data_IF_249333847795
#
_entry.id   IF_249333847795
#
_cell.length_a   1.000
_cell.length_b   1.000
_cell.length_c   1.000
_cell.angle_alpha   90.00
_cell.angle_beta   90.00
_cell.angle_gamma   90.00
#
_symmetry.space_group_name_H-M   'P 1'
#
loop_
_entity.id
_entity.type
_entity.pdbx_description
1 polymer ?
#
# COMPACT_ATOMS: atom_id res chain seq x y z
N UNK A 1 -2.62 11.49 38.81
CA UNK A 1 -3.07 11.18 37.31
C UNK A 1 -1.86 10.83 36.43
N UNK A 2 -2.11 9.79 36.55
CA UNK A 2 -0.64 9.16 35.04
C UNK A 2 -0.31 10.09 34.06
N UNK A 3 0.39 10.28 33.64
CA UNK A 3 1.22 11.27 32.55
C UNK A 3 0.48 10.07 31.26
N UNK A 4 -0.27 10.63 30.48
CA UNK A 4 -0.86 9.81 29.19
C UNK A 4 0.68 9.85 28.02
N UNK A 5 1.43 8.93 28.29
CA UNK A 5 2.19 8.35 27.52
C UNK A 5 1.72 8.81 25.93
N UNK A 6 2.50 9.46 25.31
CA UNK A 6 2.61 9.33 23.59
C UNK A 6 1.97 8.59 23.29
N UNK A 7 1.13 8.02 21.69
CA UNK A 7 1.34 6.91 21.30
C UNK A 7 2.45 7.10 20.69
N UNK A 8 3.54 5.93 20.62
CA UNK A 8 4.52 5.56 19.69
C UNK A 8 3.96 4.45 18.91
N UNK A 9 4.31 4.71 17.73
CA UNK A 9 4.10 3.55 16.61
C UNK A 9 5.61 3.35 15.85
N UNK A 10 5.55 1.99 15.58
CA UNK A 10 7.16 1.44 14.96
C UNK A 10 6.44 1.29 13.25
N UNK A 11 7.28 1.80 12.72
CA UNK A 11 7.11 1.53 10.96
C UNK A 11 8.05 0.67 10.00
N UNK A 12 7.61 0.43 9.39
CA UNK A 12 8.31 -0.41 7.76
C UNK A 12 7.38 0.53 7.05
N UNK A 13 8.18 1.91 6.28
CA UNK A 13 6.88 1.60 5.14
C UNK A 13 7.16 1.38 3.53
N UNK A 14 8.01 -0.06 3.34
CA UNK A 14 8.19 -0.75 2.90
C UNK A 14 6.51 -2.01 2.91
N UNK A 15 6.21 -2.05 4.21
CA UNK A 15 5.12 -2.61 4.45
C UNK A 15 3.94 -1.85 3.96
N UNK A 16 3.31 -2.88 3.27
CA UNK A 16 1.60 -2.17 2.93
C UNK A 16 1.12 -2.25 4.37
N UNK A 17 0.73 -2.51 5.28
CA UNK A 17 0.12 -2.59 6.67
C UNK A 17 0.86 -1.20 7.07
N UNK A 18 2.08 -1.13 7.11
CA UNK A 18 2.69 0.11 7.90
C UNK A 18 2.29 1.31 7.28
N UNK A 19 2.43 1.28 6.14
CA UNK A 19 1.73 2.54 4.71
C UNK A 19 0.43 2.97 5.27
N UNK A 20 -0.70 1.80 5.21
CA UNK A 20 -1.84 2.04 5.29
C UNK A 20 -2.01 2.38 7.20
N UNK A 21 -1.62 1.54 7.89
CA UNK A 21 -1.43 3.06 9.38
C UNK A 21 -0.76 3.70 9.32
N UNK A 22 0.60 4.23 8.69
CA UNK A 22 0.56 5.75 8.38
C UNK A 22 -0.41 6.92 7.68
N UNK A 23 -1.30 6.32 6.65
CA UNK A 23 -1.94 7.26 6.37
C UNK A 23 -3.17 7.04 7.31
N UNK A 24 -3.37 6.12 8.32
CA UNK A 24 -4.85 6.48 8.87
C UNK A 24 -4.29 7.48 10.41
N UNK A 25 -3.15 7.51 10.69
CA UNK A 25 -2.53 8.19 11.97
C UNK A 25 -2.40 9.82 11.35
N UNK A 26 -2.20 10.02 9.78
CA UNK A 26 -2.27 11.30 9.66
C UNK A 26 -3.56 12.02 9.43
N UNK A 27 -4.44 11.02 9.06
CA UNK A 27 -5.79 11.21 8.70
C UNK A 27 -6.44 11.79 10.10
N UNK A 28 -6.21 10.78 11.36
CA UNK A 28 -7.12 11.03 12.41
C UNK A 28 -6.30 12.28 13.48
N UNK A 29 -5.29 13.10 12.83
CA UNK A 29 -4.38 14.06 13.76
C UNK A 29 -4.85 13.18 15.21
N UNK A 30 -4.24 11.71 15.47
CA UNK A 30 -4.20 11.43 17.08
C UNK A 30 -2.70 12.10 17.29
N UNK A 31 -2.42 12.67 18.40
CA UNK A 31 -1.29 12.68 18.93
C UNK A 31 -0.07 11.72 18.69
N UNK A 32 0.41 11.44 18.30
CA UNK A 32 1.61 10.33 17.98
C UNK A 32 2.96 10.46 17.97
N UNK A 33 4.25 9.20 18.26
CA UNK A 33 5.59 9.52 17.69
C UNK A 33 5.77 8.51 16.93
N UNK A 34 6.23 8.80 15.21
CA UNK A 34 6.55 7.44 14.56
C UNK A 34 8.11 7.11 14.57
N UNK A 35 8.44 5.68 14.97
CA UNK A 35 9.98 5.73 14.60
C UNK A 35 10.35 4.50 13.59
N UNK A 36 10.59 5.16 12.57
CA UNK A 36 11.09 4.12 11.27
C UNK A 36 11.72 3.13 11.93
N UNK A 37 11.50 1.33 11.38
CA UNK A 37 12.06 0.32 11.36
C UNK A 37 12.18 -0.29 10.34
N UNK A 38 13.65 -0.75 9.60
CA UNK A 38 13.95 -1.41 8.65
C UNK A 38 13.64 -3.16 8.65
N UNK A 39 12.58 -3.61 8.61
CA UNK A 39 12.07 -4.60 8.79
C UNK A 39 12.36 -5.87 7.37
N UNK A 40 12.08 -4.99 6.41
CA UNK A 40 12.17 -5.50 5.02
C UNK A 40 13.26 -5.29 4.49
N UNK A 41 14.48 -5.17 5.11
CA UNK A 41 16.11 -4.55 4.75
C UNK A 41 16.68 -6.19 4.37
N UNK A 42 16.52 -6.05 3.29
CA UNK A 42 17.58 -7.41 2.88
C UNK A 42 16.74 -8.29 2.16
N UNK A 43 15.05 -8.35 2.50
CA UNK A 43 14.01 -9.16 1.89
C UNK A 43 13.21 -9.33 0.56
N UNK A 44 14.34 -7.96 -0.15
CA UNK A 44 13.73 -8.14 -1.33
C UNK A 44 14.88 -9.12 -2.17
N UNK A 45 14.01 -9.66 -3.32
CA UNK A 45 15.19 -10.69 -4.16
C UNK A 45 15.87 -10.08 -4.88
N UNK A 46 15.48 -8.27 -5.73
CA UNK A 46 16.62 -7.62 -6.23
C UNK A 46 17.82 -7.60 -5.38
N UNK A 47 17.75 -7.50 -3.89
CA UNK A 47 19.15 -7.71 -3.04
C UNK A 47 19.70 -8.83 -3.24
N UNK A 48 19.34 -9.85 -3.25
CA UNK A 48 19.83 -11.12 -3.16
C UNK A 48 20.49 -11.51 -4.17
N UNK A 49 19.81 -11.28 -5.30
CA UNK A 49 20.35 -11.84 -6.91
C UNK A 49 19.69 -13.50 -7.19
N UNK A 50 19.17 -13.95 -5.91
CA UNK A 50 18.34 -15.01 -6.57
C UNK A 50 17.41 -15.18 -7.64
N UNK A 51 17.42 -16.39 -8.73
CA UNK A 51 16.43 -16.31 -9.34
C UNK A 51 15.15 -16.35 -9.40
N UNK A 52 14.22 -16.07 -9.20
CA UNK A 52 12.90 -16.42 -8.76
C UNK A 52 12.10 -17.71 -9.88
N UNK A 53 12.00 -18.35 -8.63
CA UNK A 53 11.08 -19.78 -9.63
C UNK A 53 9.84 -19.47 -10.53
N UNK A 54 10.07 -19.59 -11.76
CA UNK A 54 9.12 -18.76 -12.81
C UNK A 54 7.40 -19.83 -12.64
N UNK A 55 7.24 -21.05 -11.82
CA UNK A 55 6.14 -21.47 -11.15
C UNK A 55 5.83 -20.63 -10.32
N UNK A 56 6.63 -20.55 -9.20
CA UNK A 56 6.12 -19.34 -8.24
C UNK A 56 5.68 -18.25 -8.52
N UNK A 57 6.58 -17.17 -9.25
CA UNK A 57 5.70 -16.04 -9.73
C UNK A 57 4.33 -16.35 -10.39
N UNK A 58 4.11 -16.98 -11.64
CA UNK A 58 3.04 -17.33 -12.37
C UNK A 58 1.76 -17.47 -11.37
N UNK A 59 2.43 -18.32 -10.25
CA UNK A 59 1.17 -18.17 -9.19
C UNK A 59 0.78 -17.46 -8.42
N UNK A 60 1.78 -16.51 -8.31
CA UNK A 60 1.58 -15.32 -7.21
C UNK A 60 0.70 -14.65 -8.30
N UNK A 61 0.99 -13.84 -9.48
CA UNK A 61 0.46 -13.37 -10.59
C UNK A 61 -0.70 -14.07 -10.95
N UNK A 62 -1.58 -15.06 -10.80
CA UNK A 62 -2.53 -15.86 -11.02
C UNK A 62 -3.00 -15.18 -9.50
N UNK A 63 -3.02 -15.72 -8.69
CA UNK A 63 -3.27 -15.07 -7.14
C UNK A 63 -3.73 -13.09 -6.88
N UNK A 64 -2.70 -12.73 -7.49
CA UNK A 64 -2.92 -11.57 -7.56
C UNK A 64 -4.30 -10.78 -8.69
N UNK A 65 -4.02 -11.42 -9.93
CA UNK A 65 -5.43 -11.39 -10.66
C UNK A 65 -6.70 -11.37 -10.13
N UNK A 66 -6.95 -12.93 -9.75
CA UNK A 66 -8.07 -13.21 -8.82
C UNK A 66 -8.42 -12.60 -7.68
N UNK A 67 -7.13 -12.00 -6.94
CA UNK A 67 -7.59 -10.51 -5.98
C UNK A 67 -7.97 -9.93 -6.19
N UNK A 68 -7.60 -9.48 -7.47
CA UNK A 68 -8.18 -7.59 -7.96
C UNK A 68 -9.71 -8.31 -8.35
N UNK A 69 -9.86 -9.16 -9.50
CA UNK A 69 -11.09 -9.55 -9.86
C UNK A 69 -12.40 -9.17 -8.26
N UNK A 70 -11.95 -10.00 -7.77
CA UNK A 70 -12.78 -9.81 -6.39
C UNK A 70 -12.89 -8.52 -6.03
N UNK A 71 -11.97 -7.92 -5.89
CA UNK A 71 -12.02 -6.59 -5.45
C UNK A 71 -12.76 -5.60 -6.55
N UNK A 72 -12.74 -5.68 -7.68
CA UNK A 72 -14.08 -5.10 -8.76
C UNK A 72 -15.10 -6.11 -8.72
N UNK A 73 -15.35 -7.08 -8.67
CA UNK A 73 -16.59 -7.50 -8.83
C UNK A 73 -17.44 -8.33 -7.08
N UNK A 74 -16.73 -7.98 -6.60
CA UNK A 74 -17.56 -8.54 -4.52
C UNK A 74 -17.52 -6.93 -4.06
N UNK A 75 -16.94 -6.23 -3.79
CA UNK A 75 -15.97 -5.34 -2.92
C UNK A 75 -16.32 -3.87 -3.61
N UNK A 76 -15.77 -3.42 -4.39
CA UNK A 76 -16.35 -2.04 -5.47
C UNK A 76 -17.40 -1.89 -5.75
N UNK A 77 -17.75 -2.90 -6.66
CA UNK A 77 -19.12 -2.83 -7.41
C UNK A 77 -19.60 -1.60 -8.44
N UNK A 78 -20.40 -1.03 -7.98
CA UNK A 78 -20.52 0.15 -8.62
C UNK A 78 -20.55 1.20 -7.29
N UNK A 79 -19.79 1.25 -6.08
CA UNK A 79 -19.93 2.12 -4.89
C UNK A 79 -18.05 2.82 -5.32
N UNK A 80 -18.06 4.32 -4.15
CA UNK A 80 -16.92 4.61 -5.19
C UNK A 80 -15.84 3.80 -4.09
N UNK A 81 -15.75 3.39 -2.55
CA UNK A 81 -15.03 2.64 -1.86
C UNK A 81 -14.81 1.08 -1.78
N UNK A 82 -14.53 0.28 -1.43
CA UNK A 82 -14.61 -1.05 -0.74
C UNK A 82 -15.96 -1.22 0.27
N UNK A 83 -16.14 -0.43 0.96
CA UNK A 83 -17.11 -0.86 2.39
C UNK A 83 -18.71 0.12 2.04
N UNK A 84 -18.12 1.16 1.06
CA UNK A 84 -19.57 1.67 0.90
C UNK A 84 -19.14 3.33 0.38
N UNK A 85 -19.98 4.01 1.03
CA UNK A 85 -19.63 5.71 0.04
C UNK A 85 -18.71 6.56 0.47
N UNK A 86 -18.66 6.08 1.79
CA UNK A 86 -16.87 7.02 2.72
C UNK A 86 -15.92 5.75 2.32
N UNK A 87 -14.75 6.22 2.74
CA UNK A 87 -13.50 5.80 2.57
C UNK A 87 -13.59 5.23 4.16
N UNK A 88 -12.46 3.72 4.07
CA UNK A 88 -12.44 2.68 5.67
C UNK A 88 -11.18 2.43 5.10
N UNK A 89 -10.77 1.97 6.50
CA UNK A 89 -9.37 1.12 6.45
C UNK A 89 -9.30 0.03 5.07
N UNK A 90 -10.27 -0.20 5.17
CA UNK A 90 -10.04 -1.45 3.85
C UNK A 90 -9.58 -0.87 2.92
N UNK A 91 -10.17 0.25 2.22
CA UNK A 91 -9.00 1.05 1.23
C UNK A 91 -7.81 1.20 1.04
N UNK A 92 -7.08 1.57 2.11
CA UNK A 92 -5.96 1.79 2.82
C UNK A 92 -4.98 0.80 2.83
N UNK A 93 -5.71 -0.66 2.85
CA UNK A 93 -5.26 -1.72 3.23
C UNK A 93 -5.65 -2.67 1.82
N UNK A 94 -6.12 -2.26 0.98
CA UNK A 94 -5.88 -2.96 -0.19
C UNK A 94 -4.58 -2.94 -1.42
N UNK A 95 -4.24 -3.64 -1.93
CA UNK A 95 -3.27 -3.79 -2.40
C UNK A 95 -3.36 -2.46 -3.84
N UNK A 96 -2.56 -1.77 -3.82
CA UNK A 96 -2.45 -0.88 -4.40
C UNK A 96 -0.99 -0.68 -5.96
N UNK A 97 -0.32 -1.91 -5.31
CA UNK A 97 0.83 -2.26 -6.68
C UNK A 97 1.73 -1.18 -6.04
N UNK A 98 2.97 -1.82 -5.47
CA UNK A 98 4.12 -1.93 -4.63
C UNK A 98 5.30 -1.12 -5.82
N UNK A 99 4.66 -0.20 -6.72
CA UNK A 99 5.99 0.26 -7.87
C UNK A 99 5.85 -0.31 -9.23
N UNK A 100 4.77 -1.72 -9.40
CA UNK A 100 4.25 -1.73 -10.63
C UNK A 100 2.94 -1.47 -10.68
N UNK A 101 2.55 -1.21 -12.15
CA UNK A 101 1.09 -0.45 -12.24
C UNK A 101 0.48 -1.73 -12.30
N UNK A 102 0.45 -2.47 -11.33
CA UNK A 102 -0.58 -3.60 -11.18
C UNK A 102 -2.37 -3.53 -11.55
N UNK A 103 -2.66 -2.21 -11.66
CA UNK A 103 -4.14 -1.62 -11.94
C UNK A 103 -4.12 -1.48 -13.74
N UNK A 104 -3.31 -1.35 -14.36
CA UNK A 104 -2.49 -0.27 -15.35
C UNK A 104 -4.29 -1.19 -15.61
N UNK A 105 -4.53 -2.00 -15.78
CA UNK A 105 -6.16 -2.73 -17.16
C UNK A 105 -7.00 -2.82 -16.41
N UNK A 106 -7.20 -2.49 -15.21
CA UNK A 106 -8.35 -1.92 -14.12
C UNK A 106 -8.89 -0.85 -13.96
N UNK A 107 -9.79 -0.21 -15.39
CA UNK A 107 -10.50 1.12 -15.41
C UNK A 107 -11.07 1.58 -13.54
N UNK A 108 -11.79 0.75 -13.63
CA UNK A 108 -12.35 0.56 -11.86
C UNK A 108 -11.98 0.90 -10.98
N UNK A 109 -10.58 -0.18 -10.78
CA UNK A 109 -9.94 -0.04 -9.65
C UNK A 109 -8.81 1.35 -9.58
N UNK A 110 -8.70 1.79 -10.98
CA UNK A 110 -7.60 2.85 -11.05
C UNK A 110 -8.43 4.65 -10.68
N UNK A 111 -10.13 4.71 -10.60
CA UNK A 111 -10.85 5.18 -10.40
C UNK A 111 -11.30 4.90 -9.21
N UNK A 112 -11.40 4.31 -8.25
CA UNK A 112 -10.97 3.33 -6.77
C UNK A 112 -10.10 4.66 -6.36
N UNK A 113 -8.47 3.73 -6.93
CA UNK A 113 -7.61 4.30 -6.16
C UNK A 113 -7.36 6.02 -6.19
N UNK A 114 -7.72 6.22 -7.15
CA UNK A 114 -8.04 8.15 -7.60
C UNK A 114 -8.53 8.82 -6.30
N UNK A 115 -10.00 8.00 -5.93
CA UNK A 115 -11.04 8.63 -4.89
C UNK A 115 -9.70 8.41 -3.60
N UNK A 116 -9.58 7.39 -3.41
CA UNK A 116 -9.12 6.92 -2.34
C UNK A 116 -7.67 8.37 -1.83
N UNK A 117 -6.62 8.17 -2.80
CA UNK A 117 -5.98 9.36 -3.08
C UNK A 117 -6.29 10.88 -2.67
N UNK A 118 -7.23 11.10 -3.35
CA UNK A 118 -8.04 12.35 -3.12
C UNK A 118 -8.70 12.43 -1.90
N UNK A 119 -9.31 11.20 -1.05
CA UNK A 119 -9.70 11.47 0.22
C UNK A 119 -8.77 11.30 1.52
N UNK A 120 -7.84 10.99 1.05
CA UNK A 120 -6.32 11.19 2.31
C UNK A 120 -5.58 11.95 2.00
N UNK A 121 -5.15 13.10 0.67
CA UNK A 121 -4.60 13.80 0.09
C UNK A 121 -2.89 13.72 0.44
N UNK A 122 -2.11 14.22 0.98
CA UNK A 122 -0.56 14.06 0.86
C UNK A 122 -0.50 13.09 1.28
N UNK A 123 -1.04 12.41 2.39
CA UNK A 123 -0.30 11.32 3.50
C UNK A 123 -0.46 9.60 2.60
N UNK A 124 -1.21 9.99 1.49
CA UNK A 124 -1.33 9.10 0.63
C UNK A 124 0.19 9.36 -0.22
N UNK A 125 0.99 10.17 -0.80
CA UNK A 125 2.15 10.42 -1.19
C UNK A 125 3.19 10.29 -0.27
N UNK A 126 3.18 10.82 0.74
CA UNK A 126 4.40 10.80 1.84
C UNK A 126 4.55 9.16 2.31
N UNK A 127 3.16 8.45 2.54
CA UNK A 127 3.34 7.43 2.93
C UNK A 127 4.17 6.13 1.71
N UNK A 128 3.97 6.46 0.91
CA UNK A 128 4.30 5.93 -0.61
C UNK A 128 6.14 6.42 -1.42
N UNK A 129 6.59 7.20 -0.52
CA UNK A 129 7.33 7.90 -1.05
C UNK A 129 8.99 6.79 -1.12
N UNK A 130 8.60 6.11 -0.24
CA UNK A 130 10.03 5.09 -0.25
C UNK A 130 10.06 3.81 -1.33
N UNK A 131 8.63 3.63 -1.76
CA UNK A 131 8.45 3.03 -2.95
C UNK A 131 8.64 3.63 -4.16
N UNK A 132 8.62 5.18 -4.40
CA UNK A 132 8.73 5.32 -5.37
C UNK A 132 10.11 5.57 -5.91
N UNK A 133 10.95 6.01 -4.64
CA UNK A 133 12.26 6.10 -4.69
C UNK A 133 13.06 4.69 -5.05
N UNK A 134 12.36 3.71 -4.37
CA UNK A 134 13.09 2.40 -4.94
C UNK A 134 12.83 2.28 -6.30
N UNK A 135 11.49 2.38 -7.15
CA UNK A 135 11.16 2.22 -8.34
C UNK A 135 12.57 2.82 -9.71
N UNK A 136 11.91 4.38 -8.93
CA UNK A 136 13.09 5.42 -9.74
C UNK A 136 14.54 4.51 -9.79
N UNK A 137 14.79 4.12 -8.53
CA UNK A 137 16.64 3.79 -8.56
C UNK A 137 16.75 2.76 -9.56
N UNK A 138 15.27 1.93 -9.25
CA UNK A 138 15.65 0.33 -10.43
C UNK A 138 15.43 1.07 -11.99
N UNK A 139 14.81 1.51 -12.28
CA UNK A 139 14.91 2.24 -13.96
C UNK A 139 16.33 2.82 -14.10
N UNK A 140 16.45 3.82 -12.74
CA UNK A 140 17.98 4.02 -13.59
C UNK A 140 19.17 3.04 -13.42
N UNK A 141 18.96 1.84 -13.69
CA UNK A 141 19.77 0.94 -13.38
C UNK A 141 19.81 -0.06 -14.63
N UNK A 142 18.58 0.12 -15.15
CA UNK A 142 17.87 -0.53 -16.51
C UNK A 142 18.41 0.45 -17.87
#
# INVERSE_FOLDING_TARGET
MAARQALQVHLDLLSQPCRALHILLACTRLPHTVRHVALRRGALPAQTGSPVEEQHLMGALSQLQETLDQLESMFLRRQPFLCGDDITVADLLAPEGGGRDVLQDRPLLQRWKSRVRAAVGDAFDQAHAVLYALRDRRRAKL
#
